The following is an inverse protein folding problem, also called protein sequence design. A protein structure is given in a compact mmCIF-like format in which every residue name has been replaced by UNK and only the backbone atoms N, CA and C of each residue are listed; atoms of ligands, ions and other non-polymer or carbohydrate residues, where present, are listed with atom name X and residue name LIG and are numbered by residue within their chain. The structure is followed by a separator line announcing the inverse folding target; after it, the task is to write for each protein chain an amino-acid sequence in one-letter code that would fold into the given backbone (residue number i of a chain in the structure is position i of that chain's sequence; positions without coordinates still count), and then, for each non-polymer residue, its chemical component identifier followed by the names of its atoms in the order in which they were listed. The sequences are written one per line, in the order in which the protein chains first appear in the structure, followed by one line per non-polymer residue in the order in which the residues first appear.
data_IF_440930943505
#
_entry.id   IF_440930943505
#
_cell.length_a   1.000
_cell.length_b   1.000
_cell.length_c   1.000
_cell.angle_alpha   90.00
_cell.angle_beta   90.00
_cell.angle_gamma   90.00
#
_symmetry.space_group_name_H-M   'P 1'
#
loop_
_entity.id
_entity.type
_entity.pdbx_description
1 polymer ?
#
# COMPACT_ATOMS: atom_id res chain seq x y z
N UNK A 1 -5.24 -18.75 -12.17
CA UNK A 1 -6.81 -19.67 -11.69
C UNK A 1 -7.59 -18.86 -12.11
N UNK A 2 -8.62 -19.94 -12.58
CA UNK A 2 -9.89 -19.41 -13.14
C UNK A 2 -11.30 -20.14 -12.42
N UNK A 3 -12.61 -19.25 -12.18
CA UNK A 3 -13.09 -19.73 -11.48
C UNK A 3 -14.66 -19.06 -12.17
N UNK A 4 -15.52 -20.50 -12.56
CA UNK A 4 -16.37 -20.75 -13.32
C UNK A 4 -17.69 -21.13 -12.71
N UNK A 5 -17.72 -20.52 -11.54
CA UNK A 5 -19.13 -21.58 -10.92
C UNK A 5 -20.21 -21.37 -11.46
N UNK A 6 -20.89 -20.20 -12.01
CA UNK A 6 -21.98 -19.93 -12.81
C UNK A 6 -23.46 -20.21 -11.98
N UNK A 7 -24.21 -21.30 -12.77
CA UNK A 7 -25.73 -21.32 -12.00
C UNK A 7 -25.63 -22.23 -11.09
N UNK A 8 -24.59 -23.40 -10.76
CA UNK A 8 -23.99 -24.30 -9.83
C UNK A 8 -23.85 -23.79 -8.42
N UNK A 9 -23.88 -24.23 -7.63
CA UNK A 9 -23.64 -24.47 -5.92
C UNK A 9 -21.98 -24.24 -5.37
N UNK A 10 -21.04 -24.85 -6.27
CA UNK A 10 -19.77 -24.61 -6.58
C UNK A 10 -19.23 -25.55 -8.01
N UNK A 11 -17.98 -25.01 -8.24
CA UNK A 11 -17.17 -25.64 -9.70
C UNK A 11 -15.85 -25.81 -9.09
N UNK A 12 -15.17 -26.89 -10.09
CA UNK A 12 -13.82 -26.97 -9.88
C UNK A 12 -12.90 -25.89 -10.45
N UNK A 13 -11.90 -25.56 -9.37
CA UNK A 13 -11.00 -24.09 -10.58
C UNK A 13 -10.10 -24.49 -11.55
N UNK A 14 -10.14 -24.02 -12.99
CA UNK A 14 -9.39 -24.25 -13.85
C UNK A 14 -7.93 -23.84 -14.19
N UNK A 15 -6.91 -24.25 -13.75
CA UNK A 15 -5.68 -24.07 -14.03
C UNK A 15 -5.48 -23.75 -15.61
N UNK A 16 -4.81 -22.30 -16.23
CA UNK A 16 -4.79 -21.57 -17.28
C UNK A 16 -3.33 -21.23 -17.41
N UNK A 17 -2.85 -21.22 -18.85
CA UNK A 17 -1.59 -20.33 -18.70
C UNK A 17 -1.35 -18.62 -18.27
N UNK A 18 -0.62 -18.07 -17.34
CA UNK A 18 -0.23 -16.34 -17.16
C UNK A 18 -0.31 -15.80 -18.38
N UNK A 19 -0.54 -14.82 -18.52
CA UNK A 19 -0.20 -14.07 -19.95
C UNK A 19 0.51 -12.83 -19.41
N UNK A 20 0.66 -12.34 -17.85
CA UNK A 20 1.25 -11.75 -16.80
C UNK A 20 0.27 -10.18 -17.04
N UNK A 21 -0.33 -9.87 -17.74
CA UNK A 21 -1.44 -8.98 -18.14
C UNK A 21 -2.25 -8.49 -17.05
N UNK A 22 -2.25 -7.39 -16.51
CA UNK A 22 -3.21 -6.59 -14.99
C UNK A 22 -4.55 -7.46 -15.85
N UNK A 23 -4.75 -8.45 -14.73
CA UNK A 23 -6.58 -8.97 -14.74
C UNK A 23 -7.48 -8.15 -14.11
N UNK A 24 -8.91 -7.49 -15.33
CA UNK A 24 -9.57 -6.57 -14.79
C UNK A 24 -10.67 -7.37 -13.66
N UNK A 25 -11.38 -6.75 -13.04
CA UNK A 25 -11.73 -7.28 -11.87
C UNK A 25 -12.98 -7.90 -12.41
N UNK A 26 -13.70 -8.10 -13.53
CA UNK A 26 -14.46 -9.20 -13.75
C UNK A 26 -14.25 -9.81 -15.03
N UNK A 27 -13.01 -10.61 -14.43
CA UNK A 27 -12.33 -11.30 -15.42
C UNK A 27 -12.76 -13.17 -14.17
N UNK A 28 -13.02 -14.31 -14.59
CA UNK A 28 -12.81 -15.46 -13.90
C UNK A 28 -11.53 -15.62 -13.61
N UNK A 29 -10.19 -14.94 -13.89
CA UNK A 29 -8.98 -14.75 -13.36
C UNK A 29 -8.58 -14.20 -12.08
N UNK A 30 -9.61 -13.37 -11.57
CA UNK A 30 -9.55 -12.41 -10.89
C UNK A 30 -9.83 -12.98 -9.05
N UNK A 31 -8.99 -12.80 -8.23
CA UNK A 31 -9.31 -13.19 -6.97
C UNK A 31 -8.82 -12.40 -5.97
N UNK A 32 -9.50 -11.71 -5.38
CA UNK A 32 -9.99 -10.77 -4.11
C UNK A 32 -8.80 -11.25 -2.72
N UNK A 33 -7.68 -10.67 -2.68
CA UNK A 33 -7.11 -11.13 -1.45
C UNK A 33 -6.96 -10.61 -0.02
N UNK A 34 -8.10 -9.00 -0.05
CA UNK A 34 -7.69 -7.90 0.25
C UNK A 34 -8.58 -8.25 1.77
N UNK A 35 -8.64 -9.56 2.09
CA UNK A 35 -8.87 -9.68 4.04
C UNK A 35 -8.44 -10.21 4.21
N UNK A 36 -6.81 -11.34 3.93
CA UNK A 36 -6.06 -12.04 4.42
C UNK A 36 -5.51 -11.04 5.72
N UNK A 37 -5.75 -11.72 7.07
CA UNK A 37 -4.67 -11.16 8.22
C UNK A 37 -4.00 -11.93 8.42
N UNK A 38 -3.26 -12.12 9.37
CA UNK A 38 -1.74 -12.73 10.09
C UNK A 38 -2.47 -13.91 10.70
N UNK A 39 -3.82 -14.12 10.76
CA UNK A 39 -4.21 -15.48 11.06
C UNK A 39 -4.92 -16.15 9.76
N UNK A 40 -4.66 -15.75 8.54
CA UNK A 40 -5.50 -16.50 7.53
C UNK A 40 -6.95 -15.23 7.26
N UNK A 41 -6.82 -15.52 5.51
CA UNK A 41 -8.03 -14.74 5.09
C UNK A 41 -8.96 -16.11 4.45
N UNK A 42 -9.82 -15.40 3.90
CA UNK A 42 -10.52 -16.19 2.45
C UNK A 42 -10.39 -15.19 1.23
N UNK A 43 -9.93 -16.27 0.63
CA UNK A 43 -9.65 -15.45 -1.09
C UNK A 43 -10.92 -15.82 -1.97
N UNK A 44 -11.70 -14.56 -2.52
CA UNK A 44 -12.77 -14.58 -2.99
C UNK A 44 -12.91 -14.09 -4.59
N UNK A 45 -13.69 -14.97 -5.54
CA UNK A 45 -13.32 -14.48 -6.86
C UNK A 45 -14.48 -13.50 -7.50
N UNK A 46 -13.63 -13.05 -8.30
CA UNK A 46 -14.64 -11.84 -9.13
C UNK A 46 -16.48 -11.40 -8.82
N UNK A 47 -17.38 -12.92 -8.31
CA UNK A 47 -18.03 -12.65 -8.20
C UNK A 47 -18.56 -12.99 -6.66
N UNK A 48 -17.17 -13.07 -5.79
CA UNK A 48 -17.96 -12.99 -4.29
C UNK A 48 -17.92 -14.86 -3.91
N UNK A 49 -17.66 -15.89 -4.37
CA UNK A 49 -17.24 -16.77 -4.74
C UNK A 49 -16.33 -17.32 -3.61
N UNK A 50 -15.86 -18.30 -3.06
CA UNK A 50 -15.06 -18.61 -2.10
C UNK A 50 -14.10 -19.29 -2.30
N UNK A 51 -12.92 -19.47 -2.41
CA UNK A 51 -12.07 -20.40 -2.72
C UNK A 51 -12.09 -21.42 -1.28
N UNK A 52 -12.06 -22.79 -1.98
CA UNK A 52 -12.29 -23.66 -0.65
C UNK A 52 -10.73 -25.33 -1.38
N UNK A 53 -10.03 -25.73 -0.72
CA UNK A 53 -9.42 -26.72 -0.83
C UNK A 53 -9.75 -27.73 -0.01
N UNK A 54 -10.28 -29.31 -0.55
CA UNK A 54 -10.18 -30.16 0.35
C UNK A 54 -9.40 -30.96 0.85
N UNK A 55 -9.96 -31.27 2.08
CA UNK A 55 -9.08 -31.66 3.18
C UNK A 55 -8.36 -32.98 3.27
N UNK A 56 -9.43 -33.70 3.15
CA UNK A 56 -9.62 -35.36 2.52
C UNK A 56 -10.36 -36.00 1.41
N UNK A 57 -10.42 -37.44 1.58
CA UNK A 57 -11.07 -37.86 -0.10
C UNK A 57 -9.71 -38.30 -0.98
N UNK A 58 -10.44 -38.47 -1.96
CA UNK A 58 -9.83 -38.94 -3.54
C UNK A 58 -8.86 -37.60 -4.14
N UNK A 59 -10.09 -36.64 -3.80
CA UNK A 59 -9.92 -35.03 -4.92
C UNK A 59 -8.98 -34.32 -3.54
N UNK A 60 -8.09 -34.82 -2.68
CA UNK A 60 -7.23 -34.32 -1.25
C UNK A 60 -6.55 -33.32 -2.39
N UNK A 61 -6.40 -32.14 -1.66
CA UNK A 61 -5.51 -30.94 -2.32
C UNK A 61 -6.43 -30.53 -3.40
N UNK A 62 -7.18 -30.34 -3.72
CA UNK A 62 -8.04 -29.77 -5.04
C UNK A 62 -8.53 -28.68 -4.55
N UNK A 63 -8.21 -27.68 -5.72
CA UNK A 63 -9.43 -26.04 -4.64
C UNK A 63 -10.08 -25.87 -5.82
N UNK A 64 -11.52 -25.44 -5.41
CA UNK A 64 -12.24 -25.44 -6.48
C UNK A 64 -13.35 -23.69 -5.19
N UNK A 65 -13.91 -23.63 -6.12
CA UNK A 65 -14.74 -22.11 -5.72
C UNK A 65 -16.39 -22.66 -5.45
N UNK A 66 -16.80 -22.00 -4.10
CA UNK A 66 -18.38 -22.27 -4.01
C UNK A 66 -19.33 -20.97 -3.39
N UNK A 67 -20.45 -21.04 -3.86
CA UNK A 67 -20.84 -19.54 -2.98
C UNK A 67 -21.30 -19.94 -1.81
N UNK A 68 -21.39 -18.28 -1.13
CA UNK A 68 -21.08 -18.33 0.40
C UNK A 68 -22.47 -18.46 1.44
N UNK A 69 -23.25 -19.07 0.16
CA UNK A 69 -24.59 -19.70 0.38
C UNK A 69 -24.85 -21.00 0.97
N UNK A 70 -23.48 -21.77 0.32
CA UNK A 70 -23.49 -23.52 0.10
C UNK A 70 -22.47 -23.45 1.33
N UNK A 71 -21.47 -22.72 1.80
CA UNK A 71 -20.32 -23.41 2.72
C UNK A 71 -20.85 -23.97 3.64
N UNK A 72 -22.32 -24.12 4.85
CA UNK A 72 -22.88 -24.28 5.53
C UNK A 72 -23.04 -26.14 5.36
N UNK A 73 -23.26 -26.13 4.21
CA UNK A 73 -23.80 -27.31 3.24
C UNK A 73 -22.93 -27.93 2.89
N UNK A 74 -21.41 -27.53 3.01
CA UNK A 74 -20.30 -27.80 2.35
C UNK A 74 -19.40 -28.45 3.42
N UNK A 75 -19.84 -29.73 3.63
CA UNK A 75 -18.95 -30.42 5.10
C UNK A 75 -18.39 -31.83 3.92
N UNK A 76 -18.25 -32.06 2.94
CA UNK A 76 -18.22 -33.36 1.78
C UNK A 76 -16.26 -33.21 2.41
N UNK A 77 -15.86 -34.18 2.77
CA UNK A 77 -13.93 -33.86 2.26
C UNK A 77 -13.29 -32.93 3.40
N UNK A 78 -14.00 -32.44 4.60
CA UNK A 78 -13.72 -30.89 5.23
C UNK A 78 -13.06 -30.35 5.14
N UNK A 79 -13.64 -29.48 3.98
CA UNK A 79 -12.91 -28.22 3.00
C UNK A 79 -12.40 -27.19 4.05
N UNK A 80 -11.21 -26.78 3.80
CA UNK A 80 -10.62 -25.36 4.20
C UNK A 80 -11.12 -24.27 3.05
N UNK A 81 -10.91 -23.18 3.66
CA UNK A 81 -11.27 -21.60 3.24
C UNK A 81 -10.41 -20.41 3.75
N UNK A 82 -9.53 -21.44 4.91
CA UNK A 82 -8.77 -20.21 5.51
C UNK A 82 -7.64 -20.53 4.89
N UNK A 83 -6.99 -19.61 4.56
CA UNK A 83 -5.65 -19.73 3.62
C UNK A 83 -4.47 -18.37 4.86
N UNK A 84 -3.29 -19.18 4.85
CA UNK A 84 -2.30 -18.24 5.44
C UNK A 84 -1.55 -17.81 4.22
N UNK A 85 -1.27 -16.33 4.17
CA UNK A 85 -0.44 -15.75 3.25
C UNK A 85 0.97 -14.88 3.87
N UNK A 86 1.97 -15.53 3.12
CA UNK A 86 3.00 -15.07 3.09
C UNK A 86 3.17 -13.35 3.67
N UNK A 87 4.24 -13.32 4.84
CA UNK A 87 4.29 -11.58 5.35
C UNK A 87 4.44 -10.65 4.15
N UNK A 88 5.27 -11.07 3.06
CA UNK A 88 5.47 -10.07 2.60
C UNK A 88 4.45 -9.43 1.88
N UNK A 89 3.88 -10.67 1.29
CA UNK A 89 2.56 -10.52 0.47
C UNK A 89 1.48 -9.74 1.64
N UNK A 90 1.22 -9.93 2.70
CA UNK A 90 0.57 -9.12 3.84
C UNK A 90 1.00 -7.86 3.83
N UNK A 91 2.25 -7.33 3.98
CA UNK A 91 2.79 -5.86 3.87
C UNK A 91 2.47 -5.40 2.57
N UNK A 92 2.75 -5.67 1.53
CA UNK A 92 2.06 -5.35 0.20
C UNK A 92 0.84 -4.87 0.23
N UNK A 93 -0.18 -5.97 0.98
CA UNK A 93 -1.76 -5.40 0.32
C UNK A 93 -2.20 -4.40 1.36
N UNK A 94 -1.16 -4.50 2.73
CA UNK A 94 -1.43 -3.37 3.50
C UNK A 94 -0.97 -1.48 2.89
N UNK A 95 0.60 -1.95 2.12
CA UNK A 95 0.77 -1.07 1.47
C UNK A 95 -0.37 -0.33 0.39
N UNK A 96 -0.73 -1.31 -0.21
CA UNK A 96 -1.18 -0.86 -1.70
C UNK A 96 -2.63 -0.35 -1.46
N UNK A 97 -3.12 -0.90 0.08
CA UNK A 97 -4.18 -0.60 0.65
C UNK A 97 -4.63 0.53 0.87
N UNK A 98 -3.29 1.03 2.16
CA UNK A 98 -3.25 2.14 2.68
C UNK A 98 -3.81 3.32 2.04
N UNK A 99 -4.30 3.61 0.97
CA UNK A 99 -4.94 4.80 -0.02
C UNK A 99 -6.01 4.50 -0.08
N UNK A 100 -6.55 3.20 0.07
CA UNK A 100 -8.40 2.63 0.00
C UNK A 100 -9.30 3.33 1.26
N UNK A 101 -8.82 3.26 2.28
CA UNK A 101 -9.26 4.39 3.13
C UNK A 101 -9.80 5.75 2.62
N UNK A 102 -10.54 5.64 2.67
CA UNK A 102 -10.92 7.34 2.71
C UNK A 102 -9.98 8.25 3.41
N UNK A 103 -9.29 8.74 2.37
CA UNK A 103 -8.33 9.84 3.35
C UNK A 103 -8.84 10.59 4.07
N UNK A 104 -9.21 10.84 5.60
CA UNK A 104 -9.74 11.48 6.04
C UNK A 104 -9.09 12.73 5.80
N UNK A 105 -10.13 13.83 6.03
CA UNK A 105 -9.76 15.48 5.23
C UNK A 105 -8.50 16.05 5.87
N UNK A 106 -7.69 15.32 6.53
CA UNK A 106 -6.09 15.19 5.84
C UNK A 106 -5.62 13.96 6.10
N UNK A 107 -4.73 13.37 4.74
CA UNK A 107 -4.03 12.43 4.30
C UNK A 107 -2.61 13.12 3.26
N UNK A 108 -2.07 13.05 3.66
CA UNK A 108 -1.03 13.92 2.46
C UNK A 108 -0.61 13.54 0.96
N UNK A 109 -1.24 12.40 0.45
CA UNK A 109 -1.18 12.38 -1.05
C UNK A 109 -2.54 12.46 -1.32
N UNK A 110 -3.64 12.93 -1.42
CA UNK A 110 -4.74 13.20 -1.83
C UNK A 110 -4.89 14.23 -2.54
N UNK A 111 -5.11 14.43 -4.59
CA UNK A 111 -5.20 14.91 -5.39
C UNK A 111 -7.02 15.49 -5.27
N UNK A 112 -7.72 15.60 -4.08
CA UNK A 112 -9.01 15.95 -4.52
C UNK A 112 -8.92 17.15 -3.65
N UNK A 113 -9.89 18.25 -4.26
CA UNK A 113 -9.46 19.19 -3.68
C UNK A 113 -10.44 19.83 -2.32
N UNK A 114 -9.79 20.12 -1.70
CA UNK A 114 -11.05 20.05 0.16
C UNK A 114 -11.10 21.07 0.15
N UNK A 115 -12.26 21.57 -0.41
CA UNK A 115 -13.14 22.75 -0.07
C UNK A 115 -13.52 23.21 1.12
N UNK A 116 -13.28 22.36 1.73
CA UNK A 116 -13.74 23.09 3.58
C UNK A 116 -11.98 23.60 3.98
N UNK A 117 -11.29 23.92 4.12
CA UNK A 117 -10.04 24.44 4.29
C UNK A 117 -9.00 24.38 3.34
N UNK A 118 -9.26 25.34 2.34
CA UNK A 118 -8.41 26.20 1.70
C UNK A 118 -6.85 26.64 2.82
N UNK A 119 -5.51 26.17 2.52
CA UNK A 119 -4.92 26.41 3.39
C UNK A 119 -4.44 28.06 2.37
N UNK A 120 -4.52 28.83 3.59
CA UNK A 120 -4.28 29.96 3.48
C UNK A 120 -3.02 29.91 3.01
N UNK A 121 -2.82 30.18 1.20
CA UNK A 121 -1.52 30.84 0.81
C UNK A 121 -0.87 32.03 1.04
N UNK A 122 -0.04 31.39 2.16
CA UNK A 122 0.79 32.46 3.16
C UNK A 122 2.69 32.94 1.88
N UNK A 123 2.07 33.82 1.09
CA UNK A 123 3.48 34.50 0.41
C UNK A 123 3.93 35.40 1.31
N UNK A 124 5.66 34.90 1.34
CA UNK A 124 6.63 35.82 2.36
C UNK A 124 6.40 37.05 1.96
N UNK A 125 6.27 37.94 3.08
CA UNK A 125 6.61 39.55 2.66
C UNK A 125 7.23 40.25 1.34
N UNK A 126 6.87 40.56 0.18
CA UNK A 126 7.86 40.95 -1.09
C UNK A 126 9.20 41.31 -0.46
N UNK A 127 9.53 42.31 0.45
CA UNK A 127 10.62 42.46 1.20
C UNK A 127 11.53 41.69 1.71
N UNK A 128 11.09 39.86 2.04
CA UNK A 128 12.06 39.36 2.82
C UNK A 128 12.66 39.07 2.27
N UNK A 129 14.26 39.12 2.56
CA UNK A 129 15.14 38.79 2.82
C UNK A 129 15.69 37.57 2.92
N UNK A 130 16.25 36.38 2.84
CA UNK A 130 17.04 35.28 3.70
C UNK A 130 18.27 35.49 3.82
N UNK A 131 18.68 36.38 4.94
CA UNK A 131 19.81 36.75 5.49
C UNK A 131 20.51 35.08 6.52
N UNK A 132 21.68 35.71 6.93
CA UNK A 132 22.52 34.61 7.35
C UNK A 132 21.81 34.18 8.89
N UNK A 133 21.43 35.13 9.38
CA UNK A 133 20.38 35.11 11.12
C UNK A 133 19.55 34.29 10.86
N UNK A 134 18.40 34.52 9.58
CA UNK A 134 17.27 33.86 8.69
C UNK A 134 17.53 32.22 8.63
N UNK A 135 18.81 32.00 8.19
CA UNK A 135 19.44 30.58 7.66
C UNK A 135 20.30 29.95 8.84
N UNK A 136 20.54 30.62 10.29
CA UNK A 136 21.24 30.16 10.90
C UNK A 136 20.20 29.69 12.24
N UNK A 137 19.04 30.49 12.43
CA UNK A 137 17.62 29.81 13.20
C UNK A 137 16.72 28.88 12.02
N UNK A 138 16.98 29.27 10.83
CA UNK A 138 16.13 27.81 10.47
C UNK A 138 16.87 26.74 10.69
N UNK A 139 18.44 26.21 10.01
CA UNK A 139 19.01 25.24 10.83
C UNK A 139 19.20 24.98 12.43
N UNK A 140 18.68 26.10 13.58
CA UNK A 140 18.57 25.49 15.09
C UNK A 140 17.63 24.72 14.63
N UNK A 141 16.02 25.49 14.21
CA UNK A 141 14.96 24.57 14.12
C UNK A 141 15.23 23.67 14.15
N UNK A 142 15.41 23.39 12.37
CA UNK A 142 15.94 21.83 12.49
C UNK A 142 16.81 20.81 12.79
N UNK A 143 17.48 21.42 13.80
CA UNK A 143 18.65 20.49 14.37
C UNK A 143 18.29 20.52 16.06
N UNK A 144 17.08 21.74 16.22
CA UNK A 144 16.30 21.50 17.75
C UNK A 144 15.44 19.88 18.15
N UNK A 145 14.99 19.16 16.70
CA UNK A 145 14.44 18.30 16.90
C UNK A 145 15.46 16.98 17.39
N UNK A 146 16.90 17.01 17.27
CA UNK A 146 18.05 16.15 17.56
C UNK A 146 17.96 15.37 18.84
N UNK A 147 17.15 16.56 20.06
CA UNK A 147 17.38 15.44 21.06
C UNK A 147 16.31 14.62 21.24
N UNK A 148 15.24 14.67 20.58
CA UNK A 148 14.13 13.93 20.95
C UNK A 148 14.70 11.87 20.15
N UNK A 149 15.18 12.20 19.39
CA UNK A 149 15.92 10.90 18.45
C UNK A 149 16.50 9.78 19.34
N UNK A 150 16.89 9.99 20.72
CA UNK A 150 17.56 9.26 21.73
C UNK A 150 16.76 8.26 22.87
N UNK A 151 15.63 8.74 22.57
CA UNK A 151 14.48 7.50 23.35
C UNK A 151 13.56 6.85 22.43
N UNK A 152 14.27 5.39 21.90
CA UNK A 152 13.94 4.19 21.27
C UNK A 152 12.88 4.15 20.83
N UNK A 153 11.59 5.06 20.70
CA UNK A 153 10.22 4.72 20.22
C UNK A 153 10.35 4.41 18.44
N UNK A 154 10.42 3.17 17.95
CA UNK A 154 10.09 2.74 16.59
C UNK A 154 9.07 3.56 15.79
N UNK A 155 9.53 3.74 14.80
CA UNK A 155 8.74 4.49 14.07
C UNK A 155 8.93 6.01 13.54
N UNK A 156 10.12 6.81 13.65
CA UNK A 156 10.57 8.27 13.18
C UNK A 156 11.79 7.77 12.42
N UNK A 157 11.38 8.41 10.79
CA UNK A 157 12.53 8.24 9.64
C UNK A 157 13.68 9.66 10.39
N UNK A 158 14.43 9.75 11.18
CA UNK A 158 15.04 11.58 11.12
C UNK A 158 15.85 11.16 9.55
N UNK A 159 15.72 12.45 9.36
CA UNK A 159 15.66 12.62 8.10
C UNK A 159 17.24 13.50 8.21
N UNK A 160 18.47 12.76 8.50
CA UNK A 160 20.05 13.72 8.59
C UNK A 160 20.26 14.45 7.72
N UNK A 161 20.66 16.10 7.36
CA UNK A 161 21.08 16.69 6.72
C UNK A 161 22.49 16.39 6.79
N UNK A 162 23.30 15.19 5.77
CA UNK A 162 24.71 14.89 6.00
C UNK A 162 24.82 16.22 4.77
N UNK A 163 25.94 16.69 4.93
CA UNK A 163 27.20 17.15 4.50
C UNK A 163 26.94 17.83 3.11
N UNK A 164 27.61 18.98 3.53
CA UNK A 164 28.05 20.06 2.42
C UNK A 164 29.69 19.32 2.21
N UNK A 165 30.19 19.32 1.06
CA UNK A 165 31.95 19.11 1.04
C UNK A 165 33.10 20.42 1.08
N UNK A 166 33.46 20.54 1.51
CA UNK A 166 34.60 21.86 1.69
C UNK A 166 35.04 22.38 0.23
N UNK A 167 35.15 23.67 0.23
CA UNK A 167 35.22 24.04 -1.13
C UNK A 167 36.87 23.83 -1.70
N UNK A 168 37.05 23.15 -2.60
CA UNK A 168 38.49 22.86 -3.29
C UNK A 168 38.35 21.72 -4.38
N UNK A 169 38.19 22.74 -5.42
CA UNK A 169 39.07 21.39 -6.36
C UNK A 169 37.45 20.95 -7.63
N UNK A 170 37.53 21.37 -8.76
CA UNK A 170 36.53 20.97 -9.86
C UNK A 170 37.49 20.27 -10.51
N UNK A 171 36.67 19.26 -11.52
CA UNK A 171 35.92 19.35 -12.22
C UNK A 171 34.86 18.30 -12.35
N UNK A 172 33.45 18.42 -13.04
CA UNK A 172 32.55 17.28 -13.57
C UNK A 172 31.22 17.61 -13.11
N UNK A 173 30.06 18.34 -13.43
CA UNK A 173 28.59 17.91 -13.75
C UNK A 173 28.30 17.27 -14.36
N UNK A 174 27.71 16.22 -14.16
CA UNK A 174 26.00 15.78 -15.13
C UNK A 174 25.20 14.93 -13.66
N UNK A 175 24.29 15.84 -13.38
CA UNK A 175 22.83 15.03 -13.79
C UNK A 175 21.98 16.15 -14.13
N UNK A 176 21.24 16.04 -15.67
CA UNK A 176 19.96 16.86 -15.63
C UNK A 176 18.79 17.43 -15.02
N UNK A 177 17.78 18.01 -15.26
CA UNK A 177 16.71 18.19 -15.66
C UNK A 177 15.58 18.07 -14.82
N UNK A 178 15.27 19.51 -14.69
CA UNK A 178 13.48 19.95 -14.24
C UNK A 178 13.10 19.15 -12.80
N UNK A 179 12.96 20.11 -11.92
CA UNK A 179 11.53 21.01 -11.63
C UNK A 179 12.49 21.12 -9.93
N UNK A 180 12.02 22.88 -9.88
CA UNK A 180 12.08 23.74 -9.06
C UNK A 180 10.76 23.89 -8.84
N UNK A 181 11.23 23.46 -7.34
CA UNK A 181 10.10 23.55 -6.04
C UNK A 181 10.73 22.96 -4.59
N UNK A 182 11.86 23.95 -4.06
CA UNK A 182 12.25 23.75 -2.87
C UNK A 182 10.77 24.59 -1.86
N UNK A 183 10.15 24.03 -1.15
CA UNK A 183 9.08 24.58 -0.52
C UNK A 183 9.67 23.94 0.93
N UNK A 184 10.03 25.08 2.04
CA UNK A 184 10.25 24.59 3.65
C UNK A 184 8.93 24.67 3.93
N UNK A 185 8.17 23.44 4.81
CA UNK A 185 6.86 23.72 5.14
C UNK A 185 7.07 24.50 6.42
N UNK A 186 6.36 25.22 6.61
CA UNK A 186 5.90 25.50 8.15
C UNK A 186 4.36 25.76 8.49
#
# INVERSE_FOLDING_TARGET
MYSKVGSYQWNWIRWVLCDDIPTSKDSPAYWDVYLETEEGGMLKDYKGNILRVTRYGSNWGVVYAAKPSFLEKDTTNSPTSLFLVDGYLLDWIRYAAGNLGNTEQYCPAGNKESHVYKRIKRTLPPDFQLTDDWIRRLYQIATSFSSICSSGTWGVWCLSASGLPDVGRAPGVLFSGASSEWGLFF
#
